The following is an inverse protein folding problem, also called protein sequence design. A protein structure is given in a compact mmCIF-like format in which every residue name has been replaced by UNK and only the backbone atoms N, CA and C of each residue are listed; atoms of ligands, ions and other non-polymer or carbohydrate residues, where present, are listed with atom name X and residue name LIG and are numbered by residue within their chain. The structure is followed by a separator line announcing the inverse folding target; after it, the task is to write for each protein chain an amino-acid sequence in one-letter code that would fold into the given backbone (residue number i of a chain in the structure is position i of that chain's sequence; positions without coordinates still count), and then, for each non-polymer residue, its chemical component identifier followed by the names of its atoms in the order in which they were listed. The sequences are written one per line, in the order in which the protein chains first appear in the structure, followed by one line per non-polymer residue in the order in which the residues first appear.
data_IF_347793126935
#
_entry.id   IF_347793126935
#
_cell.length_a   1.000
_cell.length_b   1.000
_cell.length_c   1.000
_cell.angle_alpha   90.00
_cell.angle_beta   90.00
_cell.angle_gamma   90.00
#
_symmetry.space_group_name_H-M   'P 1'
#
loop_
_entity.id
_entity.type
_entity.pdbx_description
1 polymer ?
#
# COMPACT_ATOMS: atom_id res chain seq x y z
N UNK A 1 -68.65 1.46 -0.99
CA UNK A 1 -67.57 1.84 -0.28
C UNK A 1 -66.03 1.26 -0.96
N UNK A 2 -65.37 1.74 -1.72
CA UNK A 2 -64.29 1.51 -2.55
C UNK A 2 -63.06 1.56 -1.79
N UNK A 3 -62.63 0.73 -1.29
CA UNK A 3 -60.71 1.53 -0.79
C UNK A 3 -60.15 1.90 -1.35
N UNK A 4 -59.66 2.85 -2.11
CA UNK A 4 -58.09 2.74 -3.17
C UNK A 4 -56.88 2.71 -2.10
N UNK A 5 -56.11 1.54 -2.26
CA UNK A 5 -54.88 1.53 -2.01
C UNK A 5 -53.77 2.05 -2.91
N UNK A 6 -53.33 3.41 -2.24
CA UNK A 6 -52.30 4.76 -2.42
C UNK A 6 -50.86 3.24 -2.47
N UNK A 7 -50.51 2.74 -3.62
CA UNK A 7 -49.43 2.41 -3.60
C UNK A 7 -47.88 3.33 -3.26
N UNK A 8 -47.35 3.61 -2.13
CA UNK A 8 -46.27 4.33 -2.13
C UNK A 8 -44.83 3.25 -3.08
N UNK A 9 -44.57 3.62 -4.34
CA UNK A 9 -42.93 3.28 -4.67
C UNK A 9 -41.61 4.22 -3.86
N UNK A 10 -41.40 3.60 -2.86
CA UNK A 10 -40.27 4.14 -2.38
C UNK A 10 -39.10 3.54 -3.95
N UNK A 11 -38.96 4.75 -4.52
CA UNK A 11 -37.66 5.10 -5.41
C UNK A 11 -36.74 4.97 -4.14
N UNK A 12 -35.93 3.82 -4.23
CA UNK A 12 -34.30 3.81 -3.49
C UNK A 12 -33.18 4.11 -4.76
N UNK A 13 -33.16 5.74 -4.05
CA UNK A 13 -31.60 6.04 -5.15
C UNK A 13 -30.14 5.62 -4.76
N UNK A 14 -30.27 4.43 -6.26
CA UNK A 14 -28.97 4.16 -6.20
C UNK A 14 -27.88 5.11 -6.36
N UNK A 15 -27.14 5.78 -4.81
CA UNK A 15 -25.95 6.56 -5.52
C UNK A 15 -24.85 5.91 -6.13
N UNK A 16 -24.29 6.37 -6.98
CA UNK A 16 -22.92 5.63 -8.20
C UNK A 16 -22.07 6.07 -6.89
N UNK A 17 -21.56 4.29 -6.72
CA UNK A 17 -20.00 4.11 -5.91
C UNK A 17 -19.26 5.25 -6.81
N UNK A 18 -19.00 6.19 -6.59
CA UNK A 18 -17.38 6.66 -7.05
C UNK A 18 -16.49 5.99 -6.41
N UNK A 19 -15.67 5.31 -6.79
CA UNK A 19 -14.59 4.85 -6.96
C UNK A 19 -13.75 6.23 -6.11
N UNK A 20 -13.15 6.23 -4.66
CA UNK A 20 -13.05 7.28 -4.15
C UNK A 20 -11.25 7.86 -4.61
N UNK A 21 -10.91 8.27 -5.06
CA UNK A 21 -9.42 8.90 -5.26
C UNK A 21 -8.50 8.58 -4.48
N UNK A 22 -7.50 8.50 -4.16
CA UNK A 22 -6.37 8.76 -3.10
C UNK A 22 -6.90 10.51 -2.51
N UNK A 23 -7.09 10.36 -1.01
CA UNK A 23 -7.11 11.59 -0.84
C UNK A 23 -5.24 12.32 -0.16
N UNK A 24 -5.75 12.90 -0.12
CA UNK A 24 -4.42 14.36 0.38
C UNK A 24 -4.57 15.17 1.45
N UNK A 25 -4.10 14.92 2.93
CA UNK A 25 -4.36 15.57 3.42
C UNK A 25 -3.28 16.13 4.15
N UNK A 26 -3.22 17.69 4.35
CA UNK A 26 -2.19 17.85 5.43
C UNK A 26 -2.40 18.10 6.72
N UNK A 27 -1.66 17.51 7.44
CA UNK A 27 -1.36 18.02 8.73
C UNK A 27 -0.27 18.13 9.77
N UNK A 28 0.04 19.39 10.06
CA UNK A 28 1.00 19.82 10.29
C UNK A 28 2.05 19.87 8.91
N UNK A 29 3.59 18.85 9.37
CA UNK A 29 4.69 18.57 8.61
C UNK A 29 4.51 17.43 7.86
N UNK A 30 2.85 16.81 8.36
CA UNK A 30 3.26 15.12 7.42
C UNK A 30 1.70 15.25 6.14
N UNK A 31 2.18 15.23 4.79
CA UNK A 31 1.12 14.64 4.20
C UNK A 31 0.75 12.95 4.04
N UNK A 32 -0.72 13.22 4.64
CA UNK A 32 -1.18 11.89 4.78
C UNK A 32 -1.72 11.33 3.31
N UNK A 33 -1.74 10.05 2.58
CA UNK A 33 -2.13 9.84 1.30
C UNK A 33 -2.96 8.46 1.59
N UNK A 34 -4.24 9.02 1.57
CA UNK A 34 -5.29 7.00 1.77
C UNK A 34 -5.97 7.57 0.62
N UNK A 35 -6.92 5.65 0.64
CA UNK A 35 -7.32 5.35 -0.22
C UNK A 35 -6.52 4.73 -2.21
N UNK A 36 -7.21 4.35 -2.91
CA UNK A 36 -6.58 3.84 -4.13
C UNK A 36 -5.89 4.79 -4.81
N UNK A 37 -5.19 4.47 -5.59
CA UNK A 37 -4.04 5.24 -6.02
C UNK A 37 -4.74 5.33 -7.82
N UNK A 38 -5.47 6.86 -8.37
CA UNK A 38 -5.54 6.69 -9.64
C UNK A 38 -4.43 7.47 -10.76
N UNK A 39 -4.93 7.85 -12.07
CA UNK A 39 -4.52 8.61 -12.66
C UNK A 39 -3.81 9.54 -12.71
N UNK A 40 -4.51 10.65 -11.54
CA UNK A 40 -4.67 11.79 -11.54
C UNK A 40 -3.61 12.51 -10.26
N UNK A 41 -3.02 11.34 -9.73
CA UNK A 41 -2.27 10.88 -8.07
C UNK A 41 -0.95 11.96 -8.14
N UNK A 42 -0.37 11.62 -9.34
CA UNK A 42 1.13 12.64 -9.45
C UNK A 42 0.84 14.10 -9.71
N UNK A 43 -0.76 14.46 -10.43
CA UNK A 43 -1.03 16.33 -10.07
C UNK A 43 -1.29 16.65 -9.18
N UNK A 44 -1.88 15.53 -8.52
CA UNK A 44 -2.47 16.25 -7.18
C UNK A 44 -1.58 16.22 -6.50
N UNK A 45 -0.47 15.24 -6.38
CA UNK A 45 0.92 15.18 -5.55
C UNK A 45 1.37 16.53 -5.70
N UNK A 46 1.88 16.82 -7.31
CA UNK A 46 2.77 18.44 -7.60
C UNK A 46 2.17 19.65 -7.11
N UNK A 47 0.92 19.43 -7.50
CA UNK A 47 -0.04 20.84 -6.64
C UNK A 47 0.14 20.57 -5.04
N UNK A 48 -0.51 19.34 -4.53
CA UNK A 48 0.22 20.16 -2.57
C UNK A 48 1.41 20.11 -2.86
N UNK A 49 2.35 19.97 -3.05
CA UNK A 49 4.01 20.27 -3.05
C UNK A 49 4.24 21.90 -3.49
N UNK A 50 3.74 21.86 -4.28
CA UNK A 50 3.82 23.22 -4.75
C UNK A 50 3.15 24.67 -3.59
N UNK A 51 2.10 23.68 -2.59
CA UNK A 51 1.50 24.94 -1.75
C UNK A 51 1.72 24.57 -0.21
N UNK A 52 2.42 23.40 0.22
CA UNK A 52 2.88 22.46 1.14
C UNK A 52 4.30 22.01 1.25
N UNK A 53 5.08 22.16 2.00
CA UNK A 53 6.34 21.37 2.33
C UNK A 53 5.92 20.06 3.93
N UNK A 54 5.46 19.71 2.80
CA UNK A 54 6.11 18.23 4.09
C UNK A 54 7.18 17.37 4.56
N UNK A 55 7.11 16.99 5.74
CA UNK A 55 9.05 16.51 6.06
C UNK A 55 8.58 15.01 6.10
N UNK A 56 7.37 14.50 6.04
CA UNK A 56 6.92 13.07 5.92
C UNK A 56 5.78 13.03 5.03
N UNK A 57 5.59 11.44 4.68
CA UNK A 57 4.51 11.46 3.91
C UNK A 57 4.04 10.04 4.77
N UNK A 58 2.68 10.35 5.06
CA UNK A 58 2.39 8.78 5.60
C UNK A 58 1.33 8.29 4.59
N UNK A 59 1.53 7.09 4.60
CA UNK A 59 0.39 6.14 3.58
C UNK A 59 -0.44 5.38 4.24
N UNK A 60 -1.78 5.05 4.31
CA UNK A 60 -2.77 4.86 5.04
C UNK A 60 -3.87 4.28 4.11
N UNK A 61 -4.29 3.20 4.93
CA UNK A 61 -4.91 2.04 4.21
C UNK A 61 -5.58 2.27 2.72
N UNK A 62 -4.56 2.41 1.86
CA UNK A 62 -4.94 2.21 0.06
C UNK A 62 -4.23 0.82 0.02
N UNK A 63 -5.10 0.22 -0.99
CA UNK A 63 -4.94 -0.85 -1.83
C UNK A 63 -4.36 -1.05 -2.97
N UNK A 64 -3.79 0.74 -3.00
CA UNK A 64 -3.12 0.27 -4.27
C UNK A 64 -4.03 0.95 -5.35
N UNK A 65 -4.00 0.62 -6.75
CA UNK A 65 -4.85 0.71 -8.10
C UNK A 65 -3.55 1.15 -9.08
N UNK A 66 -3.78 2.04 -9.95
CA UNK A 66 -3.33 2.35 -10.97
C UNK A 66 -1.18 2.56 -10.91
N UNK A 67 -0.87 1.29 -11.32
CA UNK A 67 0.53 1.05 -11.75
C UNK A 67 1.85 2.06 -12.00
N UNK A 68 1.41 2.67 -12.68
CA UNK A 68 2.14 3.63 -13.65
C UNK A 68 2.12 4.96 -12.45
N UNK A 69 1.02 5.55 -12.44
CA UNK A 69 0.81 6.78 -11.75
C UNK A 69 1.59 6.49 -9.49
N UNK A 70 1.16 5.57 -9.74
CA UNK A 70 2.03 5.17 -8.07
C UNK A 70 3.54 4.67 -8.27
N UNK A 71 4.06 4.79 -9.45
CA UNK A 71 5.27 4.65 -9.73
C UNK A 71 5.99 5.98 -10.16
N UNK A 72 5.44 6.98 -10.57
CA UNK A 72 5.65 8.66 -10.92
C UNK A 72 5.63 9.20 -9.83
N UNK A 73 4.00 8.89 -8.94
CA UNK A 73 4.26 9.34 -7.63
C UNK A 73 5.25 9.37 -6.40
N UNK A 74 5.57 7.99 -6.47
CA UNK A 74 7.02 7.66 -6.14
C UNK A 74 8.38 7.63 -6.09
N UNK A 75 8.41 8.14 -7.46
CA UNK A 75 9.51 9.01 -7.98
C UNK A 75 9.38 10.56 -7.61
N UNK A 76 8.56 10.84 -7.41
CA UNK A 76 8.47 12.40 -7.03
C UNK A 76 8.43 12.41 -5.66
N UNK A 77 8.02 11.68 -4.59
CA UNK A 77 8.59 11.63 -3.48
C UNK A 77 10.13 11.53 -3.20
N UNK A 78 10.84 10.86 -4.37
CA UNK A 78 11.94 10.14 -3.65
C UNK A 78 12.81 11.36 -4.26
N UNK A 79 12.36 12.35 -5.38
CA UNK A 79 13.00 13.47 -5.82
C UNK A 79 12.72 14.56 -4.93
N UNK A 80 11.95 14.85 -4.18
CA UNK A 80 11.55 16.10 -2.53
C UNK A 80 12.38 15.41 -1.80
N UNK A 81 12.99 14.33 -2.12
CA UNK A 81 13.80 14.00 -0.62
C UNK A 81 12.86 13.27 0.88
N UNK A 82 11.82 12.72 0.65
CA UNK A 82 10.85 12.64 1.53
C UNK A 82 10.52 11.30 2.05
N UNK A 83 11.05 11.17 3.52
CA UNK A 83 10.61 10.13 3.74
C UNK A 83 9.39 10.04 4.11
N UNK A 84 9.06 8.57 4.16
CA UNK A 84 7.76 7.52 3.87
C UNK A 84 7.16 6.91 5.22
N UNK A 85 6.20 7.04 5.74
CA UNK A 85 5.85 5.77 6.42
C UNK A 85 4.50 4.99 6.42
N UNK A 86 4.08 4.57 6.99
CA UNK A 86 2.69 3.05 6.45
C UNK A 86 2.03 3.14 7.62
N UNK A 87 0.82 2.83 7.64
CA UNK A 87 0.08 3.63 8.74
C UNK A 87 -1.71 2.72 8.59
N UNK A 88 -1.52 0.80 8.35
CA UNK A 88 -2.72 0.34 8.39
C UNK A 88 -2.21 -0.33 7.17
N UNK A 89 -2.94 -0.46 5.89
CA UNK A 89 -2.56 -0.88 4.88
C UNK A 89 -1.93 -0.26 3.91
N UNK A 90 -1.26 -1.08 2.87
CA UNK A 90 -0.18 -0.03 2.06
C UNK A 90 0.18 -1.32 0.80
N UNK A 91 -0.50 -1.33 -0.28
CA UNK A 91 -0.58 -2.62 -1.27
C UNK A 91 -0.06 -2.01 -2.38
N UNK A 92 0.22 -3.25 -3.64
CA UNK A 92 0.45 -2.98 -4.94
C UNK A 92 1.01 -1.36 -5.01
N UNK A 93 0.38 -0.74 -6.33
CA UNK A 93 0.77 0.58 -5.87
C UNK A 93 1.52 1.41 -5.21
N UNK A 94 0.44 1.33 -4.00
CA UNK A 94 1.02 1.94 -2.78
C UNK A 94 1.73 1.66 -2.25
N UNK A 95 2.51 0.34 -2.07
CA UNK A 95 3.90 -0.49 -1.60
C UNK A 95 4.75 0.47 -2.42
N UNK A 96 4.91 0.50 -3.68
CA UNK A 96 6.07 1.33 -4.70
C UNK A 96 5.54 2.46 -4.39
N UNK A 97 5.37 3.37 -3.88
CA UNK A 97 4.89 4.93 -3.07
C UNK A 97 5.94 5.02 -2.13
N UNK A 98 5.60 3.93 -1.43
CA UNK A 98 6.03 3.36 0.01
C UNK A 98 7.81 3.02 0.10
N UNK A 99 8.08 2.69 -0.84
CA UNK A 99 9.44 2.07 -1.26
C UNK A 99 10.59 2.82 -1.57
N UNK A 100 9.80 3.75 -2.44
CA UNK A 100 10.39 5.09 -3.22
C UNK A 100 10.59 6.54 -1.65
N UNK A 101 10.54 6.20 -0.68
CA UNK A 101 11.09 7.11 0.50
C UNK A 101 12.50 7.03 0.79
N UNK A 102 13.03 7.80 0.70
CA UNK A 102 14.45 8.24 1.50
C UNK A 102 14.41 7.52 2.66
N UNK A 103 13.97 7.86 3.65
CA UNK A 103 13.70 6.88 4.60
C UNK A 103 12.01 6.28 4.97
N UNK A 104 12.29 4.74 5.06
CA UNK A 104 11.00 3.77 5.09
C UNK A 104 10.59 3.41 6.87
N UNK A 105 9.15 3.56 7.16
CA UNK A 105 8.94 3.27 9.06
C UNK A 105 8.01 2.76 8.74
N UNK A 106 7.56 2.27 9.99
CA UNK A 106 5.76 1.78 10.35
C UNK A 106 5.52 2.99 11.30
N UNK A 107 4.34 3.09 11.46
CA UNK A 107 3.89 4.40 12.70
C UNK A 107 3.10 3.52 13.28
N UNK A 108 2.53 4.18 14.41
CA UNK A 108 1.93 3.97 15.48
C UNK A 108 0.29 4.56 14.93
N UNK A 109 -0.01 4.77 14.09
CA UNK A 109 -1.48 5.46 13.60
C UNK A 109 -2.81 4.61 13.26
N UNK A 110 -2.02 3.05 13.07
CA UNK A 110 -2.84 1.90 13.58
C UNK A 110 -1.98 0.76 14.50
N UNK A 111 -2.74 -0.09 14.90
CA UNK A 111 -2.09 -1.28 16.11
C UNK A 111 -1.03 -1.76 14.38
N UNK A 112 0.38 -2.12 15.15
CA UNK A 112 1.51 -2.84 14.28
C UNK A 112 0.68 -4.31 13.63
N UNK A 113 -0.34 -4.83 14.81
CA UNK A 113 -0.77 -6.00 13.97
C UNK A 113 -1.57 -5.88 12.65
N UNK A 114 -2.32 -5.00 12.75
CA UNK A 114 -2.95 -5.06 10.91
C UNK A 114 -1.70 -3.73 10.33
N UNK A 115 -0.84 -2.96 10.42
CA UNK A 115 -0.09 -2.75 9.39
C UNK A 115 0.68 -3.76 8.56
N UNK A 116 1.04 -2.88 7.41
CA UNK A 116 1.60 -4.10 6.41
C UNK A 116 1.95 -3.05 5.12
N UNK A 117 3.18 -3.56 4.56
CA UNK A 117 3.31 -3.86 2.89
C UNK A 117 3.08 -4.56 2.12
N UNK A 118 2.38 -4.44 1.15
CA UNK A 118 1.68 -5.70 0.19
C UNK A 118 2.57 -5.15 -0.49
N UNK A 119 3.46 -6.48 -1.52
CA UNK A 119 3.87 -6.24 -2.72
C UNK A 119 3.52 -7.66 -3.63
N UNK A 120 3.42 -7.56 -5.19
CA UNK A 120 2.91 -8.49 -5.67
C UNK A 120 2.66 -8.04 -7.03
N UNK A 121 2.85 -9.09 -8.53
CA UNK A 121 3.00 -8.66 -9.94
C UNK A 121 2.15 -7.97 -10.31
N UNK A 122 1.98 -7.21 -11.50
CA UNK A 122 1.17 -5.94 -11.81
C UNK A 122 0.42 -7.33 -12.26
N UNK A 123 -0.97 -6.80 -12.93
CA UNK A 123 -2.44 -7.76 -13.09
C UNK A 123 -3.16 -6.72 -13.92
N UNK A 124 -3.72 -7.41 -14.98
CA UNK A 124 -4.91 -6.27 -15.40
C UNK A 124 -6.24 -6.20 -14.43
N UNK A 125 -6.71 -5.19 -14.23
CA UNK A 125 -7.95 -4.60 -13.09
C UNK A 125 -9.32 -5.44 -13.78
N UNK A 126 -9.29 -5.58 -14.72
CA UNK A 126 -11.04 -6.40 -15.57
C UNK A 126 -10.64 -7.72 -15.63
N UNK A 127 -9.39 -8.13 -16.23
CA UNK A 127 -9.22 -9.51 -16.48
C UNK A 127 -8.79 -10.43 -15.25
N UNK A 128 -7.79 -9.87 -14.27
CA UNK A 128 -7.22 -10.56 -12.85
C UNK A 128 -6.25 -11.11 -13.51
N UNK A 129 -5.70 -11.21 -14.93
CA UNK A 129 -4.67 -12.25 -15.45
C UNK A 129 -2.86 -11.17 -15.02
N UNK A 130 -2.13 -12.16 -15.00
CA UNK A 130 -0.78 -11.46 -14.48
C UNK A 130 -0.71 -10.54 -15.95
N UNK A 131 0.24 -9.64 -16.21
CA UNK A 131 0.92 -8.80 -16.75
C UNK A 131 2.23 -8.67 -16.75
N UNK A 132 2.66 -10.22 -16.82
CA UNK A 132 4.24 -10.32 -16.57
C UNK A 132 5.31 -10.15 -17.74
N UNK A 133 4.25 -9.11 -18.89
CA UNK A 133 5.76 -8.34 -19.89
C UNK A 133 6.16 -7.02 -18.67
N UNK A 134 5.45 -6.42 -17.89
CA UNK A 134 6.18 -5.37 -16.69
C UNK A 134 6.92 -6.13 -15.50
N UNK A 135 6.99 -7.26 -15.39
CA UNK A 135 7.68 -7.99 -14.37
C UNK A 135 8.79 -7.23 -14.17
N UNK A 136 9.39 -7.34 -15.08
CA UNK A 136 11.28 -7.10 -15.45
C UNK A 136 11.64 -5.37 -15.03
N UNK A 137 10.39 -4.49 -15.31
CA UNK A 137 10.30 -3.24 -14.54
C UNK A 137 10.42 -3.33 -13.19
N UNK A 138 8.88 -3.89 -12.98
CA UNK A 138 8.97 -3.85 -11.09
C UNK A 138 10.05 -4.69 -10.59
N UNK A 139 10.84 -5.50 -11.13
CA UNK A 139 12.25 -6.48 -10.32
C UNK A 139 12.63 -5.27 -10.05
N UNK A 140 13.37 -4.21 -11.32
CA UNK A 140 14.53 -3.67 -11.14
C UNK A 140 13.75 -1.99 -10.00
N UNK A 141 12.65 -2.22 -10.21
CA UNK A 141 12.12 -0.80 -9.11
C UNK A 141 12.32 -1.37 -8.09
N UNK A 142 11.84 -2.44 -7.50
CA UNK A 142 12.10 -3.11 -5.89
C UNK A 142 13.45 -3.17 -5.63
N UNK A 143 14.17 -3.68 -6.54
CA UNK A 143 15.36 -3.79 -6.68
C UNK A 143 16.27 -2.73 -5.84
N UNK A 144 15.56 -1.59 -6.83
CA UNK A 144 16.73 -0.43 -7.10
C UNK A 144 16.11 0.43 -5.36
N UNK A 145 14.88 0.59 -5.20
CA UNK A 145 14.61 1.05 -3.85
C UNK A 145 14.55 0.45 -2.69
N UNK A 146 14.93 -1.13 -2.83
CA UNK A 146 16.00 -1.79 -1.33
C UNK A 146 17.12 -2.39 -1.38
N UNK A 147 17.43 -1.17 -2.10
CA UNK A 147 19.12 -1.55 -2.13
C UNK A 147 19.73 -2.71 -2.57
N UNK A 148 18.93 -3.62 -3.49
CA UNK A 148 19.10 -5.30 -3.57
C UNK A 148 19.15 -6.11 -2.58
N UNK A 149 18.50 -5.57 -1.68
CA UNK A 149 18.36 -6.48 -0.22
C UNK A 149 17.26 -7.44 -0.26
N UNK A 150 16.26 -6.88 -1.28
CA UNK A 150 15.43 -7.96 -0.99
C UNK A 150 15.75 -9.29 -2.22
N UNK A 151 15.23 -10.57 -1.55
CA UNK A 151 16.03 -11.53 -2.02
C UNK A 151 15.35 -11.74 -3.55
N UNK A 152 16.46 -12.28 -4.49
CA UNK A 152 15.92 -12.65 -5.58
C UNK A 152 14.86 -14.33 -6.41
N UNK A 153 15.00 -14.91 -5.19
CA UNK A 153 13.82 -15.82 -5.34
C UNK A 153 12.49 -15.36 -4.89
N UNK A 154 12.82 -14.56 -3.56
CA UNK A 154 11.69 -13.99 -3.29
C UNK A 154 11.24 -12.97 -4.41
N UNK A 155 11.92 -11.75 -5.05
CA UNK A 155 11.78 -11.02 -6.08
C UNK A 155 11.06 -11.76 -7.38
N UNK A 156 11.46 -13.01 -7.58
CA UNK A 156 10.93 -13.50 -8.78
C UNK A 156 9.44 -13.81 -8.25
N UNK A 157 9.21 -14.65 -7.16
CA UNK A 157 8.14 -15.14 -7.37
C UNK A 157 7.33 -13.71 -6.81
N UNK A 158 7.25 -12.68 -6.57
CA UNK A 158 6.52 -11.49 -6.20
C UNK A 158 6.27 -10.64 -7.61
N UNK A 159 6.98 -10.75 -8.47
CA UNK A 159 6.54 -9.58 -9.69
C UNK A 159 5.95 -11.01 -10.94
N UNK A 160 6.46 -12.35 -10.52
CA UNK A 160 5.72 -13.12 -11.90
C UNK A 160 4.98 -14.53 -10.83
N UNK A 161 3.60 -13.52 -10.59
CA UNK A 161 2.56 -14.37 -9.35
C UNK A 161 1.91 -15.19 -10.23
N UNK A 162 1.42 -16.64 -10.09
CA UNK A 162 0.35 -17.55 -10.33
C UNK A 162 -0.39 -16.83 -10.38
N UNK A 163 -1.16 -16.16 -9.46
CA UNK A 163 -2.50 -15.79 -9.68
C UNK A 163 -2.34 -14.31 -9.03
N UNK A 164 -3.12 -12.87 -9.55
CA UNK A 164 -3.09 -12.22 -9.41
C UNK A 164 -3.47 -11.45 -7.94
N UNK A 165 -3.82 -12.78 -7.55
CA UNK A 165 -4.29 -12.04 -5.95
C UNK A 165 -3.06 -12.82 -5.00
N UNK A 166 -1.87 -13.56 -5.32
CA UNK A 166 -0.62 -13.75 -4.79
C UNK A 166 0.23 -12.41 -4.32
N UNK A 167 0.29 -12.31 -3.24
CA UNK A 167 0.85 -11.44 -2.00
C UNK A 167 2.11 -11.99 -1.51
N UNK A 168 3.04 -10.69 -1.07
CA UNK A 168 4.36 -10.92 -0.38
C UNK A 168 3.89 -9.57 0.36
N UNK A 169 3.42 -10.59 2.02
CA UNK A 169 3.28 -8.98 2.97
C UNK A 169 4.54 -8.89 4.25
N UNK A 170 4.92 -7.40 4.28
CA UNK A 170 5.99 -7.20 5.01
C UNK A 170 4.92 -6.37 6.29
N UNK A 171 5.30 -6.89 7.35
CA UNK A 171 5.16 -6.40 8.57
C UNK A 171 6.23 -6.07 9.39
N UNK A 172 5.67 -4.86 10.16
CA UNK A 172 7.44 -4.89 11.33
C UNK A 172 7.44 -6.29 12.33
N UNK A 173 8.56 -5.94 12.35
CA UNK A 173 8.87 -7.11 13.57
C UNK A 173 8.70 -7.68 14.86
N UNK A 174 8.35 -6.20 15.34
CA UNK A 174 7.60 -6.20 16.37
C UNK A 174 6.57 -6.73 16.77
N UNK A 175 5.73 -7.17 15.53
CA UNK A 175 4.20 -8.04 15.18
C UNK A 175 4.50 -9.16 16.21
N UNK A 176 5.76 -9.58 15.45
CA UNK A 176 5.97 -11.27 15.97
C UNK A 176 6.96 -11.53 16.70
N UNK A 177 7.49 -10.08 17.69
CA UNK A 177 8.41 -10.28 18.54
C UNK A 177 8.64 -11.66 19.81
N UNK A 178 7.07 -12.00 20.14
CA UNK A 178 6.70 -13.46 20.96
C UNK A 178 6.59 -14.40 19.94
N UNK A 179 7.14 -14.71 18.52
CA UNK A 179 7.23 -15.70 17.77
C UNK A 179 8.50 -16.56 17.48
N UNK A 180 9.03 -17.71 17.85
CA UNK A 180 10.17 -18.11 17.80
C UNK A 180 10.82 -18.22 16.60
N UNK A 181 10.28 -18.14 15.08
CA UNK A 181 10.41 -18.47 13.90
C UNK A 181 10.17 -16.97 13.09
N UNK A 182 9.30 -16.92 13.09
CA UNK A 182 9.06 -15.45 11.78
C UNK A 182 9.57 -14.22 12.27
N UNK A 183 10.08 -13.17 11.07
CA UNK A 183 10.18 -11.84 11.51
C UNK A 183 9.58 -11.21 10.80
N UNK A 184 8.16 -11.31 10.10
CA UNK A 184 6.95 -10.19 9.92
C UNK A 184 6.77 -10.44 8.22
N UNK A 185 8.07 -11.30 7.34
CA UNK A 185 7.33 -11.60 5.79
C UNK A 185 6.80 -12.56 6.00
N UNK A 186 5.67 -12.74 5.14
CA UNK A 186 4.16 -13.45 4.85
C UNK A 186 4.25 -13.39 3.26
N UNK A 187 4.27 -14.82 2.54
CA UNK A 187 3.91 -14.84 1.37
C UNK A 187 2.71 -15.81 1.44
N UNK A 188 1.43 -14.88 0.88
CA UNK A 188 0.17 -15.64 0.56
C UNK A 188 -0.44 -16.09 -0.76
N UNK A 189 -0.79 -17.37 -0.84
CA UNK A 189 -0.58 -17.53 -2.11
C UNK A 189 -2.56 -18.23 -2.33
N UNK A 190 -2.84 -17.58 -3.07
CA UNK A 190 -4.43 -18.24 -3.74
C UNK A 190 -4.37 -19.60 -3.93
N UNK A 191 -5.50 -19.87 -3.59
CA UNK A 191 -5.50 -21.31 -3.77
C UNK A 191 -6.92 -21.35 -4.38
N UNK A 192 -7.57 -22.55 -5.31
CA UNK A 192 -8.25 -23.14 -5.84
C UNK A 192 -9.85 -22.52 -4.74
N UNK A 193 -10.94 -21.66 -4.92
CA UNK A 193 -11.49 -21.37 -4.44
C UNK A 193 -11.41 -20.09 -3.62
N UNK A 194 -11.95 -19.56 -2.58
CA UNK A 194 -11.74 -18.66 -2.31
C UNK A 194 -10.84 -18.35 -1.28
N UNK A 195 -9.91 -19.39 -0.84
CA UNK A 195 -8.96 -19.57 0.39
C UNK A 195 -7.79 -19.26 0.13
N UNK A 196 -7.06 -18.27 0.70
CA UNK A 196 -5.56 -18.33 0.84
C UNK A 196 -4.63 -18.85 1.39
N UNK A 197 -3.18 -19.23 1.11
CA UNK A 197 -2.68 -19.85 1.65
C UNK A 197 -1.37 -19.02 2.08
N UNK A 198 -1.13 -18.90 3.85
CA UNK A 198 -0.47 -17.82 3.62
C UNK A 198 0.74 -18.28 5.11
N UNK A 199 2.59 -17.95 4.19
CA UNK A 199 3.38 -18.99 4.85
C UNK A 199 4.40 -18.14 5.08
N UNK A 200 4.67 -17.70 6.59
CA UNK A 200 5.55 -16.83 7.30
C UNK A 200 7.24 -17.60 6.46
N UNK A 201 7.60 -16.95 5.94
CA UNK A 201 9.15 -16.67 5.46
C UNK A 201 10.33 -16.69 6.38
N UNK A 202 11.06 -17.91 7.12
CA UNK A 202 11.66 -17.77 8.06
C UNK A 202 13.27 -17.38 7.91
N UNK A 203 13.58 -16.19 8.69
CA UNK A 203 14.64 -15.62 8.75
C UNK A 203 14.47 -14.58 7.86
N UNK A 204 13.36 -13.73 7.62
CA UNK A 204 13.22 -12.51 6.78
C UNK A 204 12.52 -12.10 7.24
N UNK A 205 12.96 -10.61 7.71
CA UNK A 205 12.56 -9.40 8.30
C UNK A 205 12.40 -8.23 7.41
N UNK A 206 11.35 -6.94 7.92
CA UNK A 206 11.14 -6.05 6.39
C UNK A 206 12.45 -5.13 6.73
N UNK A 207 13.72 -4.86 7.70
CA UNK A 207 14.78 -4.15 7.36
C UNK A 207 15.78 -5.07 6.18
N UNK A 208 15.47 -6.45 7.71
CA UNK A 208 16.68 -7.18 6.66
C UNK A 208 16.52 -7.29 5.10
N UNK A 209 15.10 -7.09 4.39
CA UNK A 209 15.06 -7.28 2.91
C UNK A 209 14.73 -5.71 2.40
N UNK A 210 15.10 -5.08 3.19
CA UNK A 210 14.96 -3.43 2.58
C UNK A 210 13.52 -2.71 2.40
N UNK A 211 12.58 -3.57 3.10
CA UNK A 211 11.34 -2.84 2.42
C UNK A 211 11.12 -1.59 3.73
N UNK A 212 11.40 -1.53 4.83
CA UNK A 212 11.64 -0.19 5.76
C UNK A 212 13.39 -0.37 6.12
N UNK A 213 13.83 0.88 6.58
CA UNK A 213 14.62 1.38 6.62
C UNK A 213 15.36 1.84 7.77
N UNK A 214 14.20 2.62 8.73
CA UNK A 214 14.44 3.01 10.06
C UNK A 214 13.34 1.43 11.08
N UNK A 215 13.64 1.12 11.89
CA UNK A 215 12.84 -0.30 12.63
C UNK A 215 12.43 0.36 13.23
N UNK A 216 12.15 1.63 13.86
CA UNK A 216 11.35 2.38 14.98
C UNK A 216 10.30 2.55 14.20
N UNK A 217 9.22 2.82 15.08
CA UNK A 217 7.59 2.68 14.72
C UNK A 217 7.59 4.27 15.31
N UNK A 218 7.35 5.00 14.17
CA UNK A 218 6.97 6.33 14.32
C UNK A 218 5.88 6.73 14.72
N UNK A 219 5.72 7.57 15.85
CA UNK A 219 4.70 8.21 17.03
C UNK A 219 4.28 8.88 15.94
N UNK A 220 3.08 9.17 15.27
CA UNK A 220 2.48 10.12 14.95
C UNK A 220 2.27 11.51 15.74
N UNK A 221 2.07 12.44 15.90
CA UNK A 221 1.60 13.77 16.71
C UNK A 221 -0.28 13.47 16.61
N UNK A 222 -0.60 14.04 17.50
CA UNK A 222 -2.16 13.52 17.62
C UNK A 222 -2.89 14.38 16.55
N UNK A 223 -2.42 15.47 15.77
CA UNK A 223 -3.15 16.19 14.95
C UNK A 223 -2.81 14.81 13.69
N UNK A 224 -2.18 14.48 13.44
CA UNK A 224 -1.96 13.69 12.32
C UNK A 224 -2.77 12.18 12.34
N UNK A 225 -2.38 11.66 13.64
CA UNK A 225 -3.92 10.72 13.99
C UNK A 225 -5.03 11.47 13.75
N UNK A 226 -5.47 12.40 13.98
CA UNK A 226 -7.02 12.82 13.92
C UNK A 226 -7.62 12.81 12.45
N UNK A 227 -5.84 13.21 11.55
CA UNK A 227 -6.39 13.27 9.92
C UNK A 227 -6.65 11.87 9.22
N UNK A 228 -5.89 10.95 9.90
CA UNK A 228 -6.08 9.16 9.51
C UNK A 228 -7.93 9.40 9.37
N UNK A 229 -8.70 9.21 7.56
CA UNK A 229 -9.83 8.74 7.28
C UNK A 229 -10.13 7.77 8.46
#
# INVERSE_FOLDING_TARGET
MRHLFASLLLLASLAPFTAAAMEFRQAGDTLVMSGPVDEHDLVRLRNHLAVHRPTLVVLHESPGGDLWNGYQVGNRIREENLPTAVSGKCESACALIFLSGTERSFTDGRPVGVTMVGLHGAHSIDTKQPLTELSPRMAYMIRTMTDRKYPDDLLQRTVYPRNAEDMVYAFHPARYAATSSGRGIVECLKQPGAAFKCTMLDGLDALGIGVITNPEIVALPDEVKAALP
#
